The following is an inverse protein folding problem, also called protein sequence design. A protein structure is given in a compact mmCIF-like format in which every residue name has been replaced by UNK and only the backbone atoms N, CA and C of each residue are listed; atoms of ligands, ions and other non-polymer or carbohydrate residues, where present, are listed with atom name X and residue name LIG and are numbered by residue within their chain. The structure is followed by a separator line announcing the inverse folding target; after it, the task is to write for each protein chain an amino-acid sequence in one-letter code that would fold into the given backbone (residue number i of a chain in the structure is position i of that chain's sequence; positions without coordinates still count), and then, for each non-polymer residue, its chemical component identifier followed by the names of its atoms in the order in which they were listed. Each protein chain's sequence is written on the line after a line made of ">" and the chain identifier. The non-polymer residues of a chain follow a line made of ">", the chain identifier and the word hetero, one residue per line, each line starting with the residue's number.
data_IF_586934480880
#
_entry.id   IF_586934480880
#
_cell.length_a   1.000
_cell.length_b   1.000
_cell.length_c   1.000
_cell.angle_alpha   90.00
_cell.angle_beta   90.00
_cell.angle_gamma   90.00
#
_symmetry.space_group_name_H-M   'P 1'
#
loop_
_entity.id
_entity.type
_entity.pdbx_description
1 polymer ?
#
# COMPACT_ATOMS: atom_id res chain seq x y z
N UNK A 1 12.48 27.58 -3.56
CA UNK A 1 11.13 27.06 -3.34
C UNK A 1 9.90 26.59 -3.70
N UNK A 2 9.95 26.96 -5.11
CA UNK A 2 8.53 26.45 -5.87
C UNK A 2 8.83 25.08 -6.00
N UNK A 3 9.38 24.69 -5.65
CA UNK A 3 9.52 22.85 -5.82
C UNK A 3 8.45 21.91 -4.86
N UNK A 4 8.73 22.74 -3.60
CA UNK A 4 7.78 22.28 -2.60
C UNK A 4 6.32 22.47 -2.90
N UNK A 5 6.06 23.73 -3.60
CA UNK A 5 4.36 23.54 -3.66
C UNK A 5 3.97 22.65 -5.19
N UNK A 6 4.38 22.24 -5.58
CA UNK A 6 4.53 21.10 -6.84
C UNK A 6 4.30 20.10 -6.15
N UNK A 7 4.82 19.72 -5.25
CA UNK A 7 4.94 18.38 -4.29
C UNK A 7 3.82 18.16 -3.68
N UNK A 8 3.15 19.58 -2.65
CA UNK A 8 2.42 19.79 -2.16
C UNK A 8 1.06 19.66 -2.72
N UNK A 9 0.77 20.36 -3.79
CA UNK A 9 -0.28 19.99 -5.26
C UNK A 9 -0.32 18.90 -5.68
N UNK A 10 0.48 18.14 -5.90
CA UNK A 10 0.40 16.24 -6.10
C UNK A 10 -0.17 15.78 -5.02
N UNK A 11 0.08 16.15 -3.83
CA UNK A 11 -0.56 15.12 -2.68
C UNK A 11 -2.00 14.57 -2.54
N UNK A 12 -2.84 15.70 -3.07
CA UNK A 12 -4.30 15.75 -2.28
C UNK A 12 -5.34 14.73 -3.63
N UNK A 13 -4.88 14.62 -4.83
CA UNK A 13 -5.88 13.85 -5.38
C UNK A 13 -4.84 12.71 -6.12
N UNK A 14 -3.45 12.77 -6.70
CA UNK A 14 -2.64 11.35 -7.07
C UNK A 14 -2.72 10.60 -6.14
N UNK A 15 -2.44 10.38 -4.47
CA UNK A 15 -2.49 9.43 -3.68
C UNK A 15 -3.53 8.37 -4.26
N UNK A 16 -4.43 8.38 -4.82
CA UNK A 16 -5.26 7.05 -4.87
C UNK A 16 -4.93 6.44 -6.08
N UNK A 17 -4.63 7.05 -7.20
CA UNK A 17 -4.65 6.46 -8.48
C UNK A 17 -3.13 6.05 -8.54
N UNK A 18 -2.17 6.85 -7.66
CA UNK A 18 -0.72 6.38 -7.96
C UNK A 18 -0.22 5.31 -6.87
N UNK A 19 -0.92 5.18 -5.81
CA UNK A 19 -1.08 3.54 -5.03
C UNK A 19 -1.51 2.50 -6.22
N UNK A 20 -2.93 2.50 -6.55
CA UNK A 20 -3.37 1.32 -7.30
C UNK A 20 -2.01 1.11 -8.34
N UNK A 21 -1.51 1.89 -9.10
CA UNK A 21 -0.28 1.82 -9.95
C UNK A 21 0.88 1.48 -9.27
N UNK A 22 1.16 1.52 -8.21
CA UNK A 22 2.73 1.26 -7.94
C UNK A 22 2.10 -0.29 -6.89
N UNK A 23 0.86 -0.83 -6.36
CA UNK A 23 0.64 -1.83 -6.17
C UNK A 23 0.64 -2.77 -7.65
N UNK A 24 -0.14 -1.91 -8.72
CA UNK A 24 -0.23 -3.47 -9.96
C UNK A 24 1.63 -3.68 -10.35
N UNK A 25 2.17 -2.61 -10.42
CA UNK A 25 3.42 -2.46 -10.99
C UNK A 25 4.54 -3.11 -10.04
N UNK A 26 4.54 -3.04 -8.40
CA UNK A 26 5.05 -4.04 -7.53
C UNK A 26 4.35 -5.31 -7.68
N UNK A 27 3.69 -5.92 -8.07
CA UNK A 27 2.38 -7.10 -8.09
C UNK A 27 3.30 -8.28 -9.55
N UNK A 28 3.23 -6.98 -10.18
CA UNK A 28 3.19 -7.59 -11.69
C UNK A 28 5.09 -7.41 -11.84
N UNK A 29 5.93 -6.66 -11.31
CA UNK A 29 7.29 -7.00 -10.96
C UNK A 29 8.03 -7.92 -10.35
N UNK A 30 7.30 -8.06 -9.33
CA UNK A 30 7.49 -9.38 -8.30
C UNK A 30 7.22 -11.10 -9.26
N UNK A 31 5.90 -10.97 -9.72
CA UNK A 31 5.20 -12.10 -10.65
C UNK A 31 6.75 -12.43 -11.71
N UNK A 32 6.62 -11.00 -12.42
CA UNK A 32 8.07 -11.10 -13.44
C UNK A 32 8.94 -11.79 -13.11
N UNK A 33 9.76 -11.25 -12.11
CA UNK A 33 11.40 -11.68 -11.01
C UNK A 33 10.86 -12.90 -10.62
N UNK A 34 10.10 -13.52 -10.15
CA UNK A 34 9.75 -14.91 -9.69
C UNK A 34 9.79 -15.95 -10.58
N UNK A 35 9.10 -15.59 -12.32
CA UNK A 35 9.61 -16.18 -13.56
C UNK A 35 10.65 -16.58 -14.27
N UNK A 36 11.36 -15.04 -14.02
CA UNK A 36 12.85 -15.06 -14.47
C UNK A 36 13.75 -15.87 -13.46
N UNK A 37 13.92 -15.58 -12.55
CA UNK A 37 14.69 -15.95 -11.38
C UNK A 37 14.57 -17.21 -11.34
N UNK A 38 13.26 -18.06 -11.30
CA UNK A 38 13.38 -19.50 -11.72
C UNK A 38 13.73 -19.97 -12.89
N UNK A 39 13.64 -19.13 -13.81
CA UNK A 39 13.90 -19.98 -15.53
C UNK A 39 15.46 -19.73 -15.35
N UNK A 40 16.25 -18.80 -14.74
CA UNK A 40 17.81 -17.77 -14.68
C UNK A 40 18.28 -19.51 -13.81
N UNK A 41 17.99 -19.65 -12.55
CA UNK A 41 18.16 -20.80 -12.10
C UNK A 41 18.24 -22.11 -12.47
N UNK A 42 17.74 -22.34 -12.87
CA UNK A 42 17.02 -23.65 -13.78
C UNK A 42 18.21 -23.61 -14.62
N UNK A 43 18.69 -22.89 -15.78
CA UNK A 43 19.11 -22.51 -16.54
C UNK A 43 20.56 -22.59 -15.93
N UNK A 44 20.88 -22.20 -14.58
CA UNK A 44 22.19 -22.03 -13.92
C UNK A 44 22.56 -23.37 -12.75
N UNK A 45 21.48 -24.20 -12.52
CA UNK A 45 21.46 -25.75 -12.37
C UNK A 45 21.62 -27.14 -12.70
N UNK A 46 21.31 -26.50 -14.10
CA UNK A 46 21.47 -28.11 -14.86
C UNK A 46 22.49 -28.68 -15.17
N UNK A 47 22.71 -29.12 -14.53
CA UNK A 47 24.05 -30.06 -15.08
C UNK A 47 25.29 -29.53 -13.60
N UNK A 48 24.39 -28.79 -12.46
CA UNK A 48 25.43 -28.26 -11.16
C UNK A 48 25.54 -29.59 -10.34
N UNK A 49 24.83 -30.32 -10.17
CA UNK A 49 24.20 -31.45 -9.03
C UNK A 49 23.29 -30.89 -8.54
N UNK A 50 22.91 -30.02 -8.59
CA UNK A 50 22.08 -29.09 -7.51
C UNK A 50 20.54 -29.94 -7.91
N UNK A 51 19.19 -29.56 -6.44
CA UNK A 51 18.68 -30.25 -6.34
C UNK A 51 17.24 -29.45 -7.59
N UNK A 52 17.38 -28.58 -8.24
CA UNK A 52 16.71 -27.80 -9.17
C UNK A 52 16.64 -28.25 -10.41
N UNK A 53 15.86 -29.44 -10.91
CA UNK A 53 16.03 -30.33 -12.01
C UNK A 53 14.67 -29.79 -13.23
N UNK A 54 13.78 -30.05 -12.64
CA UNK A 54 12.59 -28.94 -13.91
C UNK A 54 11.86 -27.86 -13.08
N UNK A 55 11.61 -26.89 -14.48
CA UNK A 55 10.60 -25.82 -13.98
C UNK A 55 9.87 -25.50 -12.67
N UNK A 56 9.02 -26.66 -12.35
CA UNK A 56 8.55 -26.98 -11.34
C UNK A 56 8.59 -26.77 -10.13
N UNK A 57 10.06 -27.39 -9.71
CA UNK A 57 11.46 -27.15 -8.78
C UNK A 57 11.55 -25.73 -8.77
N UNK A 58 11.78 -25.04 -10.01
CA UNK A 58 12.58 -24.01 -10.05
C UNK A 58 11.28 -22.79 -9.22
N UNK A 59 9.89 -23.20 -10.26
CA UNK A 59 8.80 -22.44 -9.54
C UNK A 59 8.54 -22.31 -7.73
N UNK A 60 8.78 -23.67 -7.82
CA UNK A 60 8.27 -24.07 -6.23
C UNK A 60 9.48 -23.40 -5.23
N UNK A 61 10.84 -23.39 -5.67
CA UNK A 61 11.74 -22.61 -4.77
C UNK A 61 11.13 -21.40 -4.61
N UNK A 62 11.20 -20.49 -5.92
CA UNK A 62 11.40 -18.92 -6.20
C UNK A 62 10.10 -18.73 -5.47
N UNK A 63 8.87 -19.33 -5.49
CA UNK A 63 7.88 -18.65 -4.37
C UNK A 63 8.08 -18.75 -3.16
N UNK A 64 8.70 -19.91 -2.78
CA UNK A 64 8.55 -20.08 -1.21
C UNK A 64 9.95 -19.10 -0.76
N UNK A 65 10.83 -18.95 -1.58
CA UNK A 65 12.21 -17.63 -1.04
C UNK A 65 11.54 -16.11 -1.19
N UNK A 66 10.39 -16.26 -2.20
CA UNK A 66 9.79 -14.70 -2.24
C UNK A 66 9.08 -14.63 -0.80
N UNK A 67 8.09 -15.25 -0.67
CA UNK A 67 7.57 -15.37 0.78
C UNK A 67 8.14 -15.56 1.77
N UNK A 68 9.61 -15.47 1.70
CA UNK A 68 10.37 -15.96 3.10
C UNK A 68 10.36 -17.16 3.91
N UNK A 69 9.30 -17.98 3.44
CA UNK A 69 9.31 -19.34 3.75
C UNK A 69 10.49 -20.35 4.48
N UNK A 70 11.12 -20.40 2.90
CA UNK A 70 12.48 -21.28 3.08
C UNK A 70 12.74 -22.66 3.54
N UNK A 71 11.84 -23.63 2.99
CA UNK A 71 12.01 -25.11 3.26
C UNK A 71 13.33 -25.27 3.44
N UNK A 72 14.02 -24.98 2.19
CA UNK A 72 15.09 -25.65 2.26
C UNK A 72 15.37 -27.15 1.45
N UNK A 73 14.57 -27.34 0.91
CA UNK A 73 14.16 -28.94 -0.18
C UNK A 73 14.64 -28.18 -1.65
N UNK A 74 14.84 -26.97 -1.99
CA UNK A 74 15.57 -26.77 -3.16
C UNK A 74 16.00 -25.20 -2.62
N UNK A 75 17.51 -25.16 -3.08
CA UNK A 75 18.33 -24.11 -3.51
C UNK A 75 19.54 -23.69 -4.55
N UNK A 76 20.06 -22.73 -5.05
CA UNK A 76 20.58 -22.79 -6.30
C UNK A 76 22.24 -22.96 -5.05
N UNK A 77 22.97 -23.86 -5.75
CA UNK A 77 24.52 -24.12 -5.46
C UNK A 77 25.41 -23.14 -5.93
N UNK A 78 25.17 -22.89 -7.41
CA UNK A 78 25.69 -22.00 -8.52
C UNK A 78 26.38 -20.60 -8.06
N UNK A 79 27.19 -20.21 -8.55
CA UNK A 79 27.02 -18.79 -8.20
C UNK A 79 25.84 -17.86 -8.59
N UNK A 80 25.84 -18.01 -9.82
CA UNK A 80 24.77 -17.18 -10.77
C UNK A 80 23.44 -17.44 -10.14
N UNK A 81 23.05 -18.89 -9.88
CA UNK A 81 22.09 -18.78 -8.64
C UNK A 81 21.70 -18.36 -7.71
N UNK A 82 22.66 -18.38 -7.09
CA UNK A 82 22.99 -17.78 -5.63
C UNK A 82 22.99 -15.82 -5.83
N UNK A 83 23.43 -15.39 -6.88
CA UNK A 83 23.27 -14.00 -7.36
C UNK A 83 21.99 -13.35 -7.54
N UNK A 84 20.94 -14.21 -8.70
CA UNK A 84 19.66 -14.36 -8.76
C UNK A 84 18.82 -14.65 -7.27
N UNK A 85 19.10 -15.52 -6.53
CA UNK A 85 18.85 -15.32 -5.40
C UNK A 85 18.61 -14.49 -4.46
N UNK A 86 19.80 -13.72 -4.66
CA UNK A 86 19.73 -12.19 -3.55
C UNK A 86 18.81 -10.94 -3.85
N UNK A 87 18.91 -11.52 -5.37
CA UNK A 87 17.82 -10.31 -6.02
C UNK A 87 16.29 -10.59 -5.78
N UNK A 88 16.05 -11.89 -6.19
CA UNK A 88 14.72 -12.24 -5.22
C UNK A 88 14.20 -12.14 -4.24
N UNK A 89 15.27 -12.38 -2.82
CA UNK A 89 15.27 -11.81 -1.29
C UNK A 89 14.71 -10.56 -1.54
N UNK A 90 15.76 -9.54 -2.20
CA UNK A 90 14.68 -7.94 -2.02
C UNK A 90 13.72 -8.11 -2.69
N UNK A 91 13.38 -8.56 -3.47
CA UNK A 91 12.10 -7.91 -4.08
C UNK A 91 11.07 -8.48 -3.07
N UNK A 92 11.34 -9.86 -2.73
CA UNK A 92 9.68 -10.33 -1.53
C UNK A 92 10.23 -9.20 -0.67
N UNK A 93 11.34 -8.65 0.44
CA UNK A 93 11.30 -7.55 1.01
C UNK A 93 10.01 -6.23 0.55
N UNK A 94 10.71 -6.37 -0.57
CA UNK A 94 10.10 -5.00 -1.13
C UNK A 94 8.28 -5.15 -1.50
N UNK A 95 8.29 -6.27 -2.05
CA UNK A 95 6.59 -6.48 -1.49
C UNK A 95 5.75 -6.69 -0.44
N UNK A 96 6.55 -7.07 0.57
CA UNK A 96 5.77 -7.01 1.95
C UNK A 96 5.86 -5.21 2.04
N UNK A 97 6.82 -4.92 2.13
CA UNK A 97 6.62 -3.76 1.97
C UNK A 97 5.40 -2.50 1.40
N UNK A 98 5.33 -2.83 -0.02
CA UNK A 98 4.18 -2.12 -0.29
C UNK A 98 3.04 -2.81 -0.15
N UNK A 99 2.60 -4.14 0.48
CA UNK A 99 1.80 -4.47 1.05
C UNK A 99 0.74 -3.73 2.35
N UNK A 100 2.35 -3.54 3.01
CA UNK A 100 2.02 -2.93 4.32
C UNK A 100 2.06 -1.91 4.36
N UNK A 101 2.60 -0.67 3.24
CA UNK A 101 2.02 0.76 3.30
C UNK A 101 0.91 1.14 2.43
N UNK A 102 0.28 0.11 1.51
CA UNK A 102 -1.47 -0.04 1.36
C UNK A 102 -1.93 0.03 2.43
N UNK A 103 -2.04 -1.09 3.36
CA UNK A 103 -2.75 -1.31 3.93
C UNK A 103 -2.70 -0.24 5.10
N UNK A 104 -1.44 0.66 5.62
CA UNK A 104 -1.63 1.60 6.28
C UNK A 104 -2.44 2.67 5.77
N UNK A 105 -2.47 2.99 4.26
CA UNK A 105 -2.94 3.91 3.79
C UNK A 105 -4.10 3.92 3.62
N UNK A 106 -4.94 2.56 3.61
CA UNK A 106 -6.64 2.34 3.29
C UNK A 106 -6.92 2.65 4.88
N UNK A 107 -5.81 2.42 5.85
CA UNK A 107 -6.52 2.35 7.31
C UNK A 107 -6.78 4.54 7.51
N UNK A 108 -5.47 4.79 7.33
CA UNK A 108 -5.71 5.86 7.20
C UNK A 108 -6.63 7.26 6.62
N UNK A 109 -7.22 6.80 5.43
CA UNK A 109 -7.68 7.14 4.28
C UNK A 109 -9.58 6.94 4.98
N UNK A 110 -9.31 6.04 5.45
CA UNK A 110 -10.78 5.86 6.27
C UNK A 110 -11.05 6.29 7.40
N UNK A 111 -9.75 6.81 8.58
CA UNK A 111 -9.89 7.54 9.85
C UNK A 111 -10.24 8.73 9.08
N UNK A 112 -9.42 9.30 8.62
CA UNK A 112 -9.56 10.65 7.74
C UNK A 112 -10.97 10.70 7.30
N UNK A 113 -11.82 10.61 6.94
CA UNK A 113 -13.19 10.29 6.04
C UNK A 113 -14.27 10.15 6.96
N UNK A 114 -14.15 9.13 8.09
CA UNK A 114 -14.96 9.34 9.39
C UNK A 114 -14.75 10.35 10.10
N UNK A 115 -13.94 11.26 10.47
CA UNK A 115 -13.33 12.44 10.96
C UNK A 115 -13.89 13.33 10.08
N UNK A 116 -13.54 14.12 9.32
CA UNK A 116 -14.16 14.53 8.40
C UNK A 116 -15.48 14.98 8.23
N UNK A 117 -16.71 13.62 8.40
CA UNK A 117 -17.73 13.58 8.24
C UNK A 117 -18.91 14.00 9.99
N UNK A 118 -17.76 13.10 10.80
CA UNK A 118 -17.91 13.75 12.16
C UNK A 118 -17.77 15.24 12.22
N UNK A 119 -16.72 16.41 11.88
CA UNK A 119 -16.46 17.60 12.02
C UNK A 119 -17.97 18.35 10.73
N UNK A 120 -17.62 17.67 9.67
CA UNK A 120 -19.29 18.30 9.29
C UNK A 120 -20.75 17.86 9.94
N UNK A 121 -20.49 16.83 10.27
CA UNK A 121 -22.06 16.93 11.54
C UNK A 121 -22.13 17.91 12.72
N UNK A 122 -21.42 18.00 13.08
CA UNK A 122 -21.20 18.65 14.24
C UNK A 122 -21.00 20.24 13.92
N UNK A 123 -20.41 20.93 12.95
CA UNK A 123 -20.35 22.27 12.50
C UNK A 123 -22.28 22.36 11.99
N UNK A 124 -22.51 21.45 11.08
CA UNK A 124 -24.30 21.46 10.77
C UNK A 124 -24.95 21.76 11.67
N UNK A 125 -24.54 21.65 13.25
CA UNK A 125 -25.17 21.03 14.77
C UNK A 125 -25.41 22.00 15.05
N UNK A 126 -23.95 22.95 14.81
CA UNK A 126 -24.12 24.27 16.11
C UNK A 126 -24.42 25.59 14.83
N UNK A 127 -24.32 25.32 13.56
CA UNK A 127 -25.17 26.43 12.98
C UNK A 127 -26.69 25.85 13.07
N UNK A 128 -27.42 25.19 13.29
CA UNK A 128 -28.67 24.67 13.61
C UNK A 128 -29.02 25.38 15.22
N UNK A 129 -28.58 25.24 16.00
CA UNK A 129 -28.27 25.44 17.10
C UNK A 129 -28.34 27.28 16.84
N UNK A 130 -27.06 28.06 16.52
CA UNK A 130 -27.12 29.08 16.45
C UNK A 130 -28.31 30.22 15.91
N UNK A 131 -28.72 28.82 15.42
CA UNK A 131 -30.16 29.98 14.35
C UNK A 131 -31.40 29.68 15.36
N UNK A 132 -31.55 28.71 16.24
CA UNK A 132 -32.37 28.27 17.03
C UNK A 132 -32.28 29.60 18.25
N UNK A 133 -30.79 30.01 18.46
CA UNK A 133 -30.71 30.71 19.54
C UNK A 133 -31.25 32.45 19.35
N UNK A 134 -30.98 32.34 18.22
CA UNK A 134 -31.23 33.85 17.31
C UNK A 134 -32.45 34.26 17.55
N UNK A 135 -33.49 32.95 17.00
CA UNK A 135 -34.81 33.24 16.64
C UNK A 135 -35.26 33.30 18.06
N UNK A 136 -35.17 32.24 19.10
CA UNK A 136 -35.74 32.54 20.74
C UNK A 136 -35.22 34.20 21.20
N UNK A 137 -34.21 34.33 20.54
CA UNK A 137 -33.73 35.87 21.21
C UNK A 137 -34.46 37.48 20.48
N UNK A 138 -34.87 36.65 19.48
CA UNK A 138 -36.03 37.68 18.89
C UNK A 138 -37.35 37.69 19.47
N UNK A 139 -37.70 36.57 19.83
CA UNK A 139 -38.85 36.14 20.66
C UNK A 139 -38.75 37.16 21.73
N UNK A 140 -37.96 37.08 22.68
CA UNK A 140 -37.74 37.29 23.99
C UNK A 140 -37.95 38.86 23.63
N UNK A 141 -37.23 39.43 22.76
CA UNK A 141 -37.49 41.02 22.09
C UNK A 141 -38.70 41.59 22.55
N UNK A 142 -39.38 40.86 21.14
CA UNK A 142 -40.65 41.01 20.67
C UNK A 142 -41.58 41.01 22.28
N UNK A 143 -41.26 40.50 23.44
CA UNK A 143 -42.44 40.17 24.56
C UNK A 143 -41.95 41.11 25.14
N UNK A 144 -41.02 41.57 25.70
CA UNK A 144 -40.02 42.64 26.73
C UNK A 144 -40.86 43.97 26.38
N UNK A 145 -41.17 44.61 25.55
CA UNK A 145 -42.02 46.21 25.10
C UNK A 145 -43.18 46.08 25.93
N UNK A 146 -43.66 44.93 25.75
CA UNK A 146 -44.87 44.75 26.87
C UNK A 146 -44.90 44.71 28.26
N UNK A 147 -43.94 45.12 29.11
CA UNK A 147 -43.92 44.75 30.33
C UNK A 147 -43.34 46.22 30.74
#
# INVERSE_FOLDING_TARGET
>A
MRFLTILALLNRGAGTRLRGKVVVYTVGGTVLLVLLAGLVVLDAERGSGGDIQNVGDAVWWAFVTITTVGYGDYFPVTLTGRVVAVGLMIGGIALIGVVTATLASWIVERVSDDTQRKTHATEAQVEELRDEIRELKAMIQELRPAL
#
